data_IF_450466801525
#
_entry.id   IF_450466801525
#
_cell.length_a   1.000
_cell.length_b   1.000
_cell.length_c   1.000
_cell.angle_alpha   90.00
_cell.angle_beta   90.00
_cell.angle_gamma   90.00
#
_symmetry.space_group_name_H-M   'P 1'
#
loop_
_entity.id
_entity.type
_entity.pdbx_description
1 polymer ?
#
# COMPACT_ATOMS: atom_id res chain seq x y z
N UNK A 1 -1.24 2.49 -1.88
CA UNK A 1 -1.01 3.91 -2.23
C UNK A 1 0.06 4.18 -1.02
N UNK A 2 0.58 5.32 -1.43
CA UNK A 2 0.95 6.12 -0.72
C UNK A 2 1.65 7.51 -0.63
N UNK A 3 1.24 8.41 -0.08
CA UNK A 3 1.00 10.07 -0.42
C UNK A 3 2.30 10.61 0.35
N UNK A 4 2.93 9.99 1.15
CA UNK A 4 3.72 10.48 2.05
C UNK A 4 5.28 9.97 1.26
N UNK A 5 5.87 10.95 2.03
CA UNK A 5 7.43 10.43 1.01
C UNK A 5 8.17 9.49 1.49
N UNK A 6 7.74 9.05 2.78
CA UNK A 6 8.58 7.80 3.02
C UNK A 6 8.11 6.38 2.67
N UNK A 7 6.56 6.34 2.21
CA UNK A 7 6.12 5.26 1.68
C UNK A 7 6.23 4.96 0.66
N UNK A 8 7.07 6.60 -0.52
CA UNK A 8 6.63 6.13 -1.74
C UNK A 8 7.57 4.81 -2.49
N UNK A 9 8.85 5.03 -1.70
CA UNK A 9 9.94 4.11 -2.28
C UNK A 9 9.12 2.76 -1.89
N UNK A 10 9.14 2.04 -0.38
CA UNK A 10 8.12 0.54 -0.22
C UNK A 10 6.82 0.54 -1.37
N UNK A 11 6.23 1.31 -1.62
CA UNK A 11 4.98 0.95 -2.54
C UNK A 11 5.53 0.72 -3.74
N UNK A 12 6.45 1.47 -3.98
CA UNK A 12 6.86 1.43 -5.47
C UNK A 12 7.58 -0.48 -5.76
N UNK A 13 8.37 -0.39 -5.11
CA UNK A 13 9.52 -1.84 -5.13
C UNK A 13 7.99 -2.74 -4.53
N UNK A 14 7.02 -2.33 -3.72
CA UNK A 14 5.98 -3.95 -3.48
C UNK A 14 5.31 -3.35 -4.66
N UNK A 15 5.11 -3.10 -5.15
CA UNK A 15 4.35 -2.96 -7.10
C UNK A 15 5.33 -4.07 -8.38
N UNK A 16 6.14 -3.55 -7.51
CA UNK A 16 7.46 -4.47 -8.65
C UNK A 16 7.49 -6.15 -8.58
N UNK A 17 7.83 -6.29 -7.22
CA UNK A 17 8.06 -7.32 -6.72
C UNK A 17 6.49 -8.49 -7.10
N UNK A 18 5.29 -7.94 -6.52
CA UNK A 18 4.08 -8.58 -6.54
C UNK A 18 3.43 -8.33 -8.18
N UNK A 19 3.69 -7.60 -8.60
CA UNK A 19 2.68 -7.02 -9.94
C UNK A 19 1.64 -6.15 -9.18
N UNK A 20 1.47 -5.70 -8.45
CA UNK A 20 0.43 -4.64 -8.08
C UNK A 20 0.30 -3.15 -8.70
N UNK A 21 -0.44 -3.15 -9.15
CA UNK A 21 -0.56 -1.30 -9.22
C UNK A 21 -0.25 -0.42 -7.83
N UNK A 22 0.33 0.58 -8.54
CA UNK A 22 1.00 1.50 -7.32
C UNK A 22 0.93 2.90 -7.42
N UNK A 23 0.06 3.76 -6.52
CA UNK A 23 0.34 4.81 -6.73
C UNK A 23 0.99 5.77 -5.95
N UNK A 24 2.58 6.23 -6.24
CA UNK A 24 3.04 6.64 -5.17
C UNK A 24 3.36 7.92 -5.32
N UNK A 25 2.91 9.08 -4.34
CA UNK A 25 3.02 10.45 -4.41
C UNK A 25 1.54 10.72 -4.31
N UNK A 26 0.98 11.83 -4.98
CA UNK A 26 -0.17 12.66 -5.03
C UNK A 26 -0.99 11.71 -5.05
N UNK A 27 -2.29 11.35 -4.83
CA UNK A 27 -3.82 10.38 -5.41
C UNK A 27 -4.21 11.75 -6.09
N UNK A 28 -4.80 11.53 -6.92
CA UNK A 28 -5.59 12.18 -7.85
C UNK A 28 -7.17 12.02 -7.59
N UNK A 29 -7.75 12.87 -6.98
CA UNK A 29 -9.00 12.70 -7.38
C UNK A 29 -9.58 12.36 -8.23
N UNK A 30 -10.69 11.37 -8.58
CA UNK A 30 -10.81 10.80 -9.65
C UNK A 30 -10.43 9.40 -9.92
N UNK A 31 -9.37 8.90 -9.56
CA UNK A 31 -8.18 7.52 -10.08
C UNK A 31 -9.60 6.44 -9.94
N UNK A 32 -10.02 6.34 -8.70
CA UNK A 32 -10.96 5.52 -8.42
C UNK A 32 -12.32 5.53 -9.17
N UNK A 33 -13.06 7.10 -9.27
CA UNK A 33 -14.32 6.96 -9.58
C UNK A 33 -14.66 7.84 -10.79
N UNK A 34 -13.34 8.07 -11.80
CA UNK A 34 -13.66 8.61 -13.08
C UNK A 34 -13.30 7.89 -14.19
N UNK A 35 -14.70 7.06 -15.18
CA UNK A 35 -13.80 6.08 -15.99
C UNK A 35 -12.95 7.06 -17.29
N UNK A 36 -13.42 8.45 -17.14
CA UNK A 36 -12.70 8.92 -18.11
C UNK A 36 -11.08 9.12 -18.17
N UNK A 37 -10.87 9.36 -16.77
CA UNK A 37 -9.84 9.83 -16.24
C UNK A 37 -8.84 8.90 -17.00
N UNK A 38 -7.49 9.09 -17.67
CA UNK A 38 -6.59 7.85 -18.16
C UNK A 38 -5.69 7.05 -17.38
N UNK A 39 -5.34 7.26 -16.19
CA UNK A 39 -5.20 6.67 -15.34
C UNK A 39 -6.48 6.40 -13.78
N UNK A 40 -7.34 6.08 -15.09
CA UNK A 40 -8.90 5.43 -14.02
C UNK A 40 -8.54 3.54 -13.51
N UNK A 41 -8.74 3.64 -11.94
CA UNK A 41 -7.92 2.07 -11.95
C UNK A 41 -9.75 1.59 -11.61
N UNK A 42 -9.92 0.26 -11.49
CA UNK A 42 -10.83 -0.34 -10.43
C UNK A 42 -10.06 -1.28 -9.59
N UNK A 43 -9.65 -1.16 -8.71
CA UNK A 43 -9.16 -2.54 -7.79
C UNK A 43 -10.15 -3.49 -7.19
N UNK A 44 -10.23 -4.35 -6.74
CA UNK A 44 -10.63 -5.23 -5.89
C UNK A 44 -10.52 -4.73 -4.00
N UNK A 45 -9.76 -4.43 -4.36
CA UNK A 45 -8.75 -3.72 -2.74
C UNK A 45 -7.74 -2.79 -3.11
N UNK A 46 -7.75 -2.36 -1.75
CA UNK A 46 -6.75 -1.31 -1.81
C UNK A 46 -5.95 -1.33 -0.46
N UNK A 47 -4.97 -1.09 -0.50
CA UNK A 47 -3.86 -0.93 0.58
C UNK A 47 -3.62 0.81 0.89
N UNK A 48 -3.54 1.30 1.77
CA UNK A 48 -2.98 2.57 2.62
C UNK A 48 -2.19 2.64 3.11
N UNK A 49 -1.04 3.05 2.75
CA UNK A 49 -0.15 3.53 3.84
C UNK A 49 -0.73 4.24 5.09
N UNK A 50 -1.22 5.47 4.79
CA UNK A 50 -1.78 6.24 5.98
C UNK A 50 -2.72 6.87 6.05
N UNK A 51 -3.73 6.35 6.86
CA UNK A 51 -5.21 6.74 6.15
C UNK A 51 -5.31 8.31 6.67
N UNK A 52 -4.45 9.03 6.88
CA UNK A 52 -5.28 10.45 7.24
C UNK A 52 -3.82 11.24 6.20
N UNK A 53 -2.81 10.53 5.44
CA UNK A 53 -2.19 11.07 3.91
C UNK A 53 -3.16 10.58 2.92
N UNK A 54 -3.69 9.32 3.03
CA UNK A 54 -4.35 8.53 1.85
C UNK A 54 -5.82 8.48 2.08
N UNK A 55 -6.28 9.65 2.63
CA UNK A 55 -8.20 9.75 3.18
C UNK A 55 -8.74 9.76 1.51
N UNK A 56 -8.49 10.61 0.82
CA UNK A 56 -8.91 10.45 -0.78
C UNK A 56 -9.09 9.43 -1.50
N UNK A 57 -8.07 8.52 -0.97
CA UNK A 57 -8.19 7.16 -1.50
C UNK A 57 -9.21 6.28 -0.74
N UNK A 58 -9.28 6.69 0.01
CA UNK A 58 -10.34 5.59 1.58
C UNK A 58 -11.79 6.16 0.88
N UNK A 59 -11.80 7.33 0.82
CA UNK A 59 -13.34 8.00 0.15
C UNK A 59 -13.75 7.45 -0.97
N UNK A 60 -13.14 7.52 -1.82
CA UNK A 60 -13.18 7.16 -3.24
C UNK A 60 -13.07 5.39 -3.33
N UNK A 61 -12.84 4.62 -2.66
CA UNK A 61 -12.96 3.23 -2.55
C UNK A 61 -14.34 3.31 -2.05
N UNK A 62 -14.41 3.74 -0.93
CA UNK A 62 -15.90 3.30 -0.56
C UNK A 62 -17.22 3.95 -1.10
N UNK A 63 -16.97 4.78 -1.79
CA UNK A 63 -18.00 5.10 -2.99
C UNK A 63 -18.26 4.36 -3.94
N UNK A 64 -17.21 3.17 -4.22
CA UNK A 64 -17.42 2.18 -5.18
C UNK A 64 -17.37 1.15 -4.95
N UNK A 65 -17.76 0.72 -3.35
CA UNK A 65 -17.50 -0.39 -2.64
C UNK A 65 -16.30 -1.47 -2.30
N UNK A 66 -14.91 -0.50 -2.48
CA UNK A 66 -13.83 -1.28 -2.64
C UNK A 66 -13.17 -1.29 -1.28
N UNK A 67 -12.80 -2.91 -0.73
CA UNK A 67 -12.40 -3.04 0.56
C UNK A 67 -11.09 -2.60 1.01
N UNK A 68 -10.74 -1.83 2.15
CA UNK A 68 -9.57 -1.11 2.27
C UNK A 68 -8.78 -1.65 3.53
N UNK A 69 -7.76 -2.14 2.97
CA UNK A 69 -6.76 -2.29 4.04
C UNK A 69 -6.00 -0.91 4.53
N UNK A 70 -5.32 -0.64 5.61
CA UNK A 70 -4.89 0.44 5.92
C UNK A 70 -3.74 0.12 7.40
N UNK A 71 -2.50 0.54 6.93
CA UNK A 71 -1.36 0.44 8.21
C UNK A 71 -1.97 1.59 8.84
N UNK A 72 -1.54 1.35 10.11
CA UNK A 72 -2.25 2.64 10.93
C UNK A 72 -1.08 2.14 12.66
N UNK A 73 -1.41 3.72 12.51
CA UNK A 73 -0.40 3.52 14.44
C UNK A 73 -1.28 3.97 15.23
N UNK A 74 -1.23 4.31 16.54
CA UNK A 74 -2.04 4.92 17.28
C UNK A 74 -3.43 6.21 17.21
N UNK A 75 -2.44 7.06 16.02
CA UNK A 75 -3.12 8.34 15.98
C UNK A 75 -4.15 8.14 14.50
N UNK A 76 -4.36 7.04 14.24
CA UNK A 76 -5.10 7.34 13.09
C UNK A 76 -6.60 6.95 13.64
N UNK A 77 -7.41 7.87 12.67
CA UNK A 77 -9.00 6.95 12.44
C UNK A 77 -8.98 6.18 12.05
N UNK A 78 -9.77 4.84 12.09
CA UNK A 78 -10.29 3.81 11.72
C UNK A 78 -11.32 3.90 10.65
N UNK A 79 -12.16 5.03 10.10
CA UNK A 79 -13.58 5.39 9.68
C UNK A 79 -13.23 4.92 7.96
N UNK A 80 -13.72 4.35 7.76
CA UNK A 80 -13.92 3.20 6.61
C UNK A 80 -12.46 2.30 5.89
N UNK A 81 -11.89 2.15 6.73
CA UNK A 81 -10.97 1.44 6.77
C UNK A 81 -11.50 -0.15 7.42
N UNK A 82 -11.79 -1.15 6.05
CA UNK A 82 -12.45 -2.34 6.56
C UNK A 82 -11.21 -3.60 7.46
N UNK A 83 -9.89 -3.63 6.87
CA UNK A 83 -9.01 -4.05 7.73
C UNK A 83 -7.60 -2.88 8.37
N UNK A 84 -7.49 -3.22 9.50
CA UNK A 84 -6.34 -2.12 10.31
C UNK A 84 -5.57 -3.10 10.29
N UNK A 85 -3.74 -2.86 9.76
CA UNK A 85 -2.73 -3.32 10.42
C UNK A 85 -2.12 -2.52 11.15
N UNK A 86 -2.08 -2.85 12.23
CA UNK A 86 -1.33 -1.97 13.53
C UNK A 86 -0.04 -1.90 13.31
N UNK A 87 0.70 -0.70 12.91
CA UNK A 87 1.84 -0.52 12.36
C UNK A 87 2.55 0.64 12.69
N UNK A 88 3.71 0.91 12.84
CA UNK A 88 4.29 2.70 12.53
C UNK A 88 4.11 2.65 11.13
N UNK A 89 3.55 3.33 10.80
CA UNK A 89 3.29 4.21 9.74
C UNK A 89 3.74 5.27 8.64
N UNK A 90 4.98 5.97 9.95
CA UNK A 90 5.99 6.94 9.59
C UNK A 90 7.06 6.89 9.87
N UNK A 91 8.13 5.94 10.20
CA UNK A 91 8.95 5.29 10.20
C UNK A 91 9.61 4.88 8.77
N UNK A 92 10.55 5.32 8.27
CA UNK A 92 11.22 5.00 6.96
C UNK A 92 11.53 3.68 7.22
N UNK A 93 12.43 2.92 7.74
CA UNK A 93 12.33 1.81 8.14
C UNK A 93 11.54 0.65 8.31
N UNK A 94 10.20 1.56 8.83
CA UNK A 94 8.97 0.20 9.83
C UNK A 94 8.13 0.31 8.58
N UNK A 95 7.97 1.56 7.36
CA UNK A 95 7.37 1.03 6.29
C UNK A 95 7.81 0.15 5.24
N UNK A 96 9.35 0.34 4.99
CA UNK A 96 10.13 -0.76 4.35
C UNK A 96 9.51 -2.05 4.47
N UNK A 97 10.12 -2.58 5.96
CA UNK A 97 9.65 -3.62 6.75
C UNK A 97 8.69 -4.08 6.59
N UNK A 98 7.39 -3.48 6.57
CA UNK A 98 6.24 -3.64 6.57
C UNK A 98 5.67 -4.50 5.02
N UNK A 99 6.07 -3.43 3.99
CA UNK A 99 5.89 -3.85 2.31
C UNK A 99 6.82 -5.10 2.33
N UNK A 100 8.19 -5.23 2.43
CA UNK A 100 8.89 -6.17 2.61
C UNK A 100 8.13 -7.75 2.73
N UNK A 101 7.13 -7.44 3.99
CA UNK A 101 6.99 -8.59 4.74
C UNK A 101 5.63 -9.08 4.06
N UNK A 102 4.76 -8.24 3.15
CA UNK A 102 3.59 -8.43 3.10
C UNK A 102 3.81 -8.81 1.38
N UNK A 103 5.21 -8.93 0.78
CA UNK A 103 5.58 -8.83 -0.35
C UNK A 103 5.89 -10.17 -0.13
N UNK A 104 6.29 -10.76 0.59
CA UNK A 104 6.85 -12.36 0.82
C UNK A 104 5.82 -12.76 1.10
N UNK A 105 4.63 -12.73 1.99
CA UNK A 105 3.84 -13.23 2.19
C UNK A 105 2.93 -14.02 0.70
N UNK A 106 2.61 -12.84 0.21
CA UNK A 106 2.17 -12.49 -1.46
C UNK A 106 2.64 -13.76 -2.09
N UNK A 107 3.87 -13.80 -2.31
CA UNK A 107 4.85 -14.45 -3.30
C UNK A 107 4.98 -15.76 -2.61
N UNK A 108 4.76 -16.35 -1.53
CA UNK A 108 4.39 -17.14 -0.56
C UNK A 108 2.98 -18.42 -1.03
N UNK A 109 2.31 -17.51 -1.12
CA UNK A 109 0.76 -17.84 -1.08
C UNK A 109 0.41 -17.82 -2.72
N UNK A 110 1.19 -17.34 -3.60
CA UNK A 110 1.09 -17.66 -5.05
C UNK A 110 1.88 -18.47 -5.26
N UNK A 111 2.64 -18.91 -4.57
CA UNK A 111 3.61 -20.37 -4.69
C UNK A 111 4.92 -19.79 -5.97
N UNK A 112 5.17 -18.48 -6.12
CA UNK A 112 6.50 -17.74 -6.70
C UNK A 112 7.63 -18.27 -5.24
N UNK A 113 7.26 -17.98 -4.44
CA UNK A 113 8.72 -18.74 -3.36
C UNK A 113 7.98 -19.91 -2.48
N UNK A 114 8.71 -20.82 -2.24
CA UNK A 114 8.42 -21.78 -1.08
C UNK A 114 7.82 -21.23 0.45
N UNK A 115 6.90 -22.10 0.99
CA UNK A 115 6.34 -21.61 2.80
C UNK A 115 7.33 -21.17 3.40
N UNK A 116 8.44 -21.25 3.37
CA UNK A 116 9.78 -21.56 4.41
C UNK A 116 10.28 -20.39 3.51
N UNK A 117 10.51 -19.83 2.25
CA UNK A 117 11.37 -19.29 1.84
C UNK A 117 11.32 -17.67 2.04
N UNK A 118 12.25 -17.06 2.04
CA UNK A 118 12.53 -15.21 1.45
C UNK A 118 12.34 -14.71 -0.30
N UNK A 119 12.51 -13.49 0.41
CA UNK A 119 12.80 -12.61 -0.75
C UNK A 119 14.28 -12.51 -1.00
N UNK A 120 14.63 -12.77 -2.56
CA UNK A 120 16.27 -12.16 -2.63
C UNK A 120 16.73 -10.91 -2.18
N UNK A 121 15.96 -9.98 -2.44
CA UNK A 121 16.24 -8.86 -1.53
C UNK A 121 15.56 -8.56 -0.15
N UNK A 122 16.47 -7.66 0.38
CA UNK A 122 16.53 -7.38 1.69
C UNK A 122 15.47 -5.97 2.34
N UNK A 123 15.05 -5.85 3.15
CA UNK A 123 13.52 -4.77 3.40
C UNK A 123 14.50 -3.72 3.53
N UNK A 124 16.15 -2.98 3.89
CA UNK A 124 16.82 -2.33 3.29
C UNK A 124 16.69 -2.12 2.00
N UNK A 125 15.97 -2.75 0.61
CA UNK A 125 16.01 -2.34 -0.30
C UNK A 125 14.71 -1.32 -0.86
N UNK A 126 14.17 -2.02 -0.03
CA UNK A 126 12.40 -1.03 -0.06
C UNK A 126 12.13 0.19 0.53
N UNK A 127 13.47 0.65 1.39
CA UNK A 127 13.81 2.46 2.23
C UNK A 127 13.72 2.92 1.00
N UNK A 128 13.18 4.36 1.10
CA UNK A 128 13.46 5.63 0.42
C UNK A 128 15.32 5.98 0.72
N UNK A 129 15.66 6.21 0.18
CA UNK A 129 17.13 6.76 -0.49
C UNK A 129 17.68 7.95 -0.57
N UNK A 130 18.39 8.42 0.05
CA UNK A 130 18.55 9.90 0.08
C UNK A 130 20.21 10.18 -0.92
#
# INVERSE_FOLDING_TARGET
>A
VATRQYGQAPVKKFGEITGAKTIPGRFIPGTLTNPNYAKFIEPKIIVVTDPRSDAQAILESKQNGIPVIALCDTENLLSFVDIAVPVNNKGRKAIALVYWLLARQILRERGDIPEDGDLDIQPSDFELKF
#
